data_IF_434002878377
#
_entry.id   IF_434002878377
#
_cell.length_a   1.000
_cell.length_b   1.000
_cell.length_c   1.000
_cell.angle_alpha   90.00
_cell.angle_beta   90.00
_cell.angle_gamma   90.00
#
_symmetry.space_group_name_H-M   'P 1'
#
loop_
_entity.id
_entity.type
_entity.pdbx_description
1 polymer ?
#
# COMPACT_ATOMS: atom_id res chain seq x y z
N UNK A 1 4.08 -22.23 3.62
CA UNK A 1 5.47 -21.39 3.46
C UNK A 1 5.29 -19.84 2.65
N UNK A 2 5.47 -18.89 2.61
CA UNK A 2 5.35 -17.61 1.95
C UNK A 2 5.66 -18.12 0.74
N UNK A 3 5.07 -17.62 -0.52
CA UNK A 3 4.97 -17.14 -2.17
C UNK A 3 6.01 -16.13 -2.47
N UNK A 4 7.40 -16.46 -3.11
CA UNK A 4 8.19 -14.62 -2.85
C UNK A 4 8.58 -14.19 -4.43
N UNK A 5 7.73 -15.57 -5.01
CA UNK A 5 8.36 -15.54 -6.98
C UNK A 5 6.79 -14.39 -7.62
N UNK A 6 7.19 -13.21 -8.31
CA UNK A 6 6.17 -12.28 -8.56
C UNK A 6 5.35 -12.91 -9.24
N UNK A 7 5.78 -13.79 -10.45
CA UNK A 7 5.05 -14.00 -11.12
C UNK A 7 4.12 -14.97 -11.01
N UNK A 8 4.10 -15.32 -9.42
CA UNK A 8 2.82 -16.27 -9.10
C UNK A 8 1.70 -15.28 -8.36
N UNK A 9 2.55 -14.54 -7.57
CA UNK A 9 1.50 -12.93 -7.02
C UNK A 9 0.69 -11.79 -7.86
N UNK A 10 1.57 -11.89 -9.15
CA UNK A 10 0.79 -11.05 -10.49
C UNK A 10 -0.05 -11.69 -11.40
N UNK A 11 -0.62 -12.87 -10.24
CA UNK A 11 -1.77 -13.67 -11.07
C UNK A 11 -3.32 -13.34 -10.53
N UNK A 12 -3.92 -12.73 -11.01
CA UNK A 12 -5.34 -12.93 -10.71
C UNK A 12 -5.92 -14.13 -10.15
N UNK A 13 -6.52 -13.89 -9.06
CA UNK A 13 -6.83 -14.92 -8.15
C UNK A 13 -8.82 -15.51 -8.91
N UNK A 14 -8.72 -16.60 -8.71
CA UNK A 14 -10.03 -17.36 -8.90
C UNK A 14 -10.95 -17.44 -7.62
N UNK A 15 -12.13 -16.93 -8.13
CA UNK A 15 -13.37 -16.87 -6.92
C UNK A 15 -13.25 -18.57 -6.24
N UNK A 16 -13.81 -18.38 -5.07
CA UNK A 16 -14.24 -19.61 -4.50
C UNK A 16 -15.60 -19.71 -5.19
N UNK A 17 -16.08 -21.16 -4.93
CA UNK A 17 -17.22 -21.75 -5.03
C UNK A 17 -18.36 -21.51 -4.07
N UNK A 18 -18.20 -21.53 -2.99
CA UNK A 18 -18.54 -21.32 -2.23
C UNK A 18 -18.50 -20.66 -0.66
N UNK A 19 -18.94 -20.02 0.60
CA UNK A 19 -18.14 -19.09 1.42
C UNK A 19 -17.24 -20.47 2.47
N UNK A 20 -17.97 -21.47 2.30
CA UNK A 20 -17.52 -22.54 3.40
C UNK A 20 -16.03 -23.08 2.29
N UNK A 21 -15.69 -23.34 1.06
CA UNK A 21 -14.72 -23.43 0.43
C UNK A 21 -13.47 -22.17 1.03
N UNK A 22 -13.74 -20.61 0.95
CA UNK A 22 -13.42 -19.38 1.56
C UNK A 22 -12.64 -19.62 2.90
N UNK A 23 -13.84 -20.20 3.93
CA UNK A 23 -13.58 -20.20 5.43
C UNK A 23 -12.36 -21.30 5.96
N UNK A 24 -12.50 -22.48 4.81
CA UNK A 24 -11.78 -23.30 4.74
C UNK A 24 -10.20 -22.63 4.66
N UNK A 25 -9.76 -22.14 3.60
CA UNK A 25 -8.51 -21.14 3.44
C UNK A 25 -8.40 -19.97 4.62
N UNK A 26 -9.21 -19.38 4.79
CA UNK A 26 -9.07 -18.45 5.92
C UNK A 26 -8.91 -18.82 7.42
N UNK A 27 -9.17 -19.94 7.63
CA UNK A 27 -8.58 -20.93 8.31
C UNK A 27 -7.02 -21.26 8.78
N UNK A 28 -6.03 -20.99 7.20
CA UNK A 28 -5.17 -21.53 7.24
C UNK A 28 -4.56 -20.04 7.28
N UNK A 29 -4.77 -19.26 6.62
CA UNK A 29 -4.20 -17.51 6.58
C UNK A 29 -4.20 -17.63 8.04
N UNK A 30 -5.02 -17.22 8.85
CA UNK A 30 -5.23 -17.05 10.37
C UNK A 30 -4.39 -17.77 11.07
N UNK A 31 -4.11 -19.03 10.68
CA UNK A 31 -3.06 -19.94 11.28
C UNK A 31 -1.98 -19.47 11.02
N UNK A 32 -1.84 -19.17 9.83
CA UNK A 32 -0.45 -18.08 9.78
C UNK A 32 -0.08 -16.68 10.20
N UNK A 33 -0.74 -15.85 10.46
CA UNK A 33 -0.94 -15.19 10.79
C UNK A 33 -0.82 -14.74 12.21
N UNK A 34 -1.28 -15.86 12.68
CA UNK A 34 -0.94 -16.12 14.19
C UNK A 34 0.32 -16.70 14.88
N UNK A 35 1.10 -16.89 14.13
CA UNK A 35 2.45 -17.44 13.85
C UNK A 35 3.55 -16.54 13.28
N UNK A 36 2.71 -15.21 13.01
CA UNK A 36 3.15 -14.41 12.25
C UNK A 36 3.88 -13.35 13.27
N UNK A 37 5.37 -13.26 13.86
CA UNK A 37 5.23 -12.14 14.36
C UNK A 37 5.09 -10.39 14.06
N UNK A 38 4.77 -10.32 12.56
CA UNK A 38 4.82 -9.02 12.00
C UNK A 38 3.47 -9.20 10.99
N UNK A 39 3.02 -9.94 10.70
CA UNK A 39 1.55 -10.00 9.88
C UNK A 39 0.44 -9.43 10.08
N UNK A 40 -0.15 -8.49 9.17
CA UNK A 40 -1.40 -8.01 9.97
C UNK A 40 -2.27 -8.01 8.66
N UNK A 41 -1.79 -8.41 8.05
CA UNK A 41 -2.76 -9.00 6.75
C UNK A 41 -1.96 -10.39 5.54
N UNK A 42 -3.26 -11.06 5.12
CA UNK A 42 -2.55 -12.14 4.27
C UNK A 42 -3.68 -12.80 3.24
N UNK A 43 -3.13 -12.70 1.40
CA UNK A 43 -4.07 -13.27 0.95
C UNK A 43 -3.74 -14.24 0.64
N UNK A 44 -4.66 -15.54 0.17
CA UNK A 44 -4.34 -16.64 -0.02
C UNK A 44 -3.09 -17.40 -1.26
N UNK A 45 -3.26 -16.21 -2.80
CA UNK A 45 -2.27 -16.21 -3.21
C UNK A 45 -0.73 -16.16 -3.16
N UNK A 46 -0.59 -15.79 -1.28
CA UNK A 46 0.83 -15.77 -1.00
C UNK A 46 1.36 -17.10 0.34
N UNK A 47 0.01 -17.51 -0.12
CA UNK A 47 0.45 -18.99 0.63
C UNK A 47 0.40 -20.46 -0.74
N UNK A 48 0.12 -20.00 -2.31
CA UNK A 48 -0.29 -21.02 -2.76
C UNK A 48 -1.19 -21.31 -3.44
N UNK A 49 -1.93 -20.61 -2.93
CA UNK A 49 -3.78 -20.77 -2.89
C UNK A 49 -4.49 -19.58 -4.16
N UNK A 50 -4.75 -20.20 -5.20
CA UNK A 50 -4.98 -19.33 -6.14
C UNK A 50 -6.58 -18.90 -6.09
N UNK A 51 -7.22 -18.50 -5.06
CA UNK A 51 -8.43 -18.40 -4.51
C UNK A 51 -8.50 -16.78 -4.17
N UNK A 52 -9.45 -16.61 -4.53
CA UNK A 52 -9.66 -14.87 -3.63
C UNK A 52 -10.60 -14.63 -2.37
N UNK A 53 -9.40 -15.18 -1.46
CA UNK A 53 -9.79 -15.25 0.19
C UNK A 53 -8.38 -14.33 0.63
N UNK A 54 -9.08 -13.27 1.91
CA UNK A 54 -7.74 -12.49 2.01
C UNK A 54 -8.51 -12.17 3.89
N UNK A 55 -7.23 -12.02 4.80
CA UNK A 55 -7.77 -11.94 5.91
C UNK A 55 -6.99 -10.48 6.85
N UNK A 56 -7.53 -9.21 6.92
CA UNK A 56 -6.80 -8.49 7.96
C UNK A 56 -7.20 -8.73 9.48
N UNK A 57 -6.24 -8.33 10.19
CA UNK A 57 -5.65 -8.53 11.14
C UNK A 57 -5.09 -7.68 11.90
N UNK A 58 -5.71 -6.32 11.84
CA UNK A 58 -4.66 -4.97 12.45
C UNK A 58 -5.51 -4.91 13.24
N UNK A 59 -6.92 -4.88 13.85
CA UNK A 59 -7.58 -4.83 15.16
C UNK A 59 -8.43 -5.96 15.41
N UNK A 60 -9.72 -6.20 15.20
CA UNK A 60 -10.27 -8.04 15.01
C UNK A 60 -9.95 -8.45 13.99
N UNK A 61 -9.87 -9.83 13.76
CA UNK A 61 -9.82 -10.22 12.34
C UNK A 61 -10.83 -10.54 11.80
N UNK A 62 -10.95 -9.63 10.18
CA UNK A 62 -11.67 -9.39 9.28
C UNK A 62 -11.37 -10.60 8.00
N UNK A 63 -12.09 -11.71 8.34
CA UNK A 63 -12.24 -12.53 6.74
C UNK A 63 -12.68 -12.26 5.71
N UNK A 64 -12.28 -11.90 4.24
CA UNK A 64 -12.91 -11.56 3.30
C UNK A 64 -12.96 -12.79 1.96
N UNK A 65 -14.29 -12.98 1.64
CA UNK A 65 -14.70 -14.31 0.84
C UNK A 65 -14.70 -13.50 -0.91
N UNK A 66 -13.95 -13.88 -1.69
CA UNK A 66 -14.22 -13.15 -2.62
C UNK A 66 -14.70 -11.40 -3.04
N UNK A 67 -13.92 -10.82 -2.46
CA UNK A 67 -13.66 -9.54 -2.06
C UNK A 67 -13.49 -8.85 -3.26
N UNK A 68 -14.79 -7.55 -3.62
CA UNK A 68 -14.63 -6.62 -4.44
C UNK A 68 -14.78 -4.87 -4.03
N UNK A 69 -13.31 -4.35 -4.23
CA UNK A 69 -14.22 -2.66 -3.96
C UNK A 69 -15.10 -2.19 -4.94
N UNK A 70 -16.19 -1.77 -4.26
CA UNK A 70 -17.36 -1.36 -4.69
C UNK A 70 -17.11 0.28 -4.64
N UNK A 71 -16.97 1.03 -3.90
CA UNK A 71 -16.76 2.52 -4.09
C UNK A 71 -15.31 2.76 -3.14
N UNK A 72 -14.94 3.74 -3.37
CA UNK A 72 -13.74 4.52 -3.25
C UNK A 72 -13.43 6.09 -3.47
N UNK A 73 -12.81 6.41 -2.27
CA UNK A 73 -12.66 8.06 -1.80
C UNK A 73 -12.10 8.30 -3.51
N UNK A 74 -11.75 9.70 -3.84
CA UNK A 74 -10.88 10.38 -4.82
C UNK A 74 -9.51 10.82 -3.94
N UNK A 75 -9.81 11.04 -3.05
CA UNK A 75 -9.04 11.24 -2.08
C UNK A 75 -7.89 10.48 -1.95
N UNK A 76 -6.21 10.80 -1.46
CA UNK A 76 -5.53 9.34 -1.15
C UNK A 76 -4.42 10.05 -0.38
N UNK A 77 -4.11 8.75 0.68
CA UNK A 77 -3.21 8.99 1.67
C UNK A 77 -1.48 8.20 1.13
N UNK A 78 -0.61 8.69 1.50
CA UNK A 78 0.71 8.07 1.41
C UNK A 78 0.88 7.38 2.54
N UNK A 79 0.99 5.80 2.62
CA UNK A 79 1.12 5.13 3.48
C UNK A 79 2.84 3.98 3.28
N UNK A 80 3.51 3.58 4.40
CA UNK A 80 4.62 2.95 4.41
C UNK A 80 3.94 1.55 4.63
N UNK A 81 4.22 0.54 3.48
CA UNK A 81 3.78 -0.75 3.56
C UNK A 81 5.06 -1.79 3.65
N UNK A 82 5.13 -2.47 3.90
CA UNK A 82 5.55 -3.97 3.82
C UNK A 82 4.74 -4.90 3.39
N UNK A 83 5.42 -6.63 3.45
CA UNK A 83 4.56 -7.37 2.78
C UNK A 83 5.46 -8.48 3.47
N UNK A 84 4.58 -9.73 3.46
CA UNK A 84 5.27 -11.21 4.10
C UNK A 84 5.85 -11.47 3.20
N UNK A 85 5.42 -11.46 1.30
CA UNK A 85 6.11 -12.00 0.44
C UNK A 85 7.30 -11.40 0.36
N UNK A 86 7.65 -10.02 0.35
CA UNK A 86 8.90 -9.45 0.65
C UNK A 86 9.10 -8.84 1.79
N UNK A 87 10.08 -9.68 2.50
CA UNK A 87 10.41 -9.24 3.74
C UNK A 87 11.33 -8.25 4.32
N UNK A 88 12.09 -8.03 3.35
CA UNK A 88 13.17 -6.54 3.60
C UNK A 88 12.68 -5.36 2.79
N UNK A 89 11.89 -5.83 2.56
CA UNK A 89 11.38 -4.05 1.20
C UNK A 89 10.53 -3.82 2.31
N UNK A 90 10.48 -2.21 2.22
CA UNK A 90 9.13 -1.25 2.82
C UNK A 90 9.30 -0.23 1.82
N UNK A 91 8.11 0.10 0.95
CA UNK A 91 7.20 0.53 0.08
C UNK A 91 6.67 1.97 0.63
N UNK A 92 7.16 3.27 -0.13
CA UNK A 92 5.89 4.24 0.14
C UNK A 92 4.59 4.09 -1.00
N UNK A 93 3.15 3.86 -0.24
CA UNK A 93 2.51 3.67 -1.61
C UNK A 93 1.45 4.82 -1.34
N UNK A 94 0.55 4.38 -2.31
CA UNK A 94 -0.74 5.63 -2.33
C UNK A 94 -2.43 5.40 -2.37
N UNK A 95 -2.59 4.70 -1.08
CA UNK A 95 -4.06 4.51 -1.11
C UNK A 95 -5.30 5.45 -0.52
N UNK A 96 -6.41 4.66 -1.26
CA UNK A 96 -7.46 5.65 -1.08
C UNK A 96 -7.49 5.75 0.40
N UNK A 97 -8.16 7.06 1.03
CA UNK A 97 -8.85 7.12 2.04
C UNK A 97 -9.62 6.57 3.04
N UNK A 98 -10.43 5.83 1.95
CA UNK A 98 -11.92 4.69 2.03
C UNK A 98 -11.95 4.07 1.42
N UNK A 99 -12.47 3.00 1.26
CA UNK A 99 -13.05 1.96 0.64
C UNK A 99 -13.92 1.54 1.16
N UNK A 100 -15.19 1.03 0.04
CA UNK A 100 -16.46 -0.01 0.62
C UNK A 100 -15.82 -1.21 -0.22
N UNK A 101 -15.87 -1.86 0.52
CA UNK A 101 -15.93 -3.75 0.04
C UNK A 101 -17.16 -4.79 0.42
N UNK A 102 -17.12 -4.89 -0.85
CA UNK A 102 -18.30 -6.47 -0.79
C UNK A 102 -17.61 -7.61 -0.60
N UNK A 103 -17.99 -8.69 -0.10
CA UNK A 103 -17.58 -9.92 0.20
C UNK A 103 -18.61 -11.20 0.81
N UNK A 104 -18.53 -12.10 0.03
CA UNK A 104 -19.39 -13.16 -0.34
C UNK A 104 -19.66 -13.38 1.23
N UNK A 105 -18.99 -13.27 2.52
CA UNK A 105 -19.17 -14.25 3.65
C UNK A 105 -20.10 -13.00 4.80
N UNK A 106 -20.49 -11.62 3.98
CA UNK A 106 -20.79 -10.90 5.44
C UNK A 106 -22.37 -10.02 4.16
N UNK A 107 -23.21 -10.35 5.22
CA UNK A 107 -24.72 -9.62 4.37
C UNK A 107 -24.27 -8.23 3.85
N UNK A 108 -23.68 -7.46 4.37
CA UNK A 108 -23.82 -5.73 4.30
C UNK A 108 -22.06 -5.64 3.69
N UNK A 109 -22.17 -4.21 3.05
CA UNK A 109 -20.86 -3.90 2.31
C UNK A 109 -19.88 -3.52 3.93
N UNK A 110 -18.75 -3.44 4.04
CA UNK A 110 -17.85 -3.21 4.84
C UNK A 110 -17.10 -1.60 4.72
N UNK A 111 -17.28 -0.58 5.53
CA UNK A 111 -16.54 0.12 5.21
C UNK A 111 -15.36 0.51 5.84
N UNK A 112 -14.03 0.61 5.11
CA UNK A 112 -12.84 0.84 5.52
C UNK A 112 -12.23 2.35 5.43
N UNK A 113 -12.04 2.99 6.48
CA UNK A 113 -11.35 4.52 6.54
C UNK A 113 -10.75 4.77 7.27
N UNK A 114 -9.37 5.73 6.60
CA UNK A 114 -8.78 6.61 7.95
C UNK A 114 -9.47 7.23 8.79
N UNK A 115 -9.09 7.56 9.61
CA UNK A 115 -9.73 8.39 10.99
C UNK A 115 -9.92 9.85 9.96
N UNK A 116 -11.06 10.70 9.71
CA UNK A 116 -10.72 11.98 9.29
C UNK A 116 -10.10 12.98 10.47
N UNK A 117 -10.13 12.97 11.76
CA UNK A 117 -9.09 13.99 12.10
C UNK A 117 -8.06 13.82 12.24
N UNK A 118 -7.16 14.49 11.82
CA UNK A 118 -5.88 14.64 11.31
C UNK A 118 -4.87 15.05 12.47
N UNK A 119 -3.64 15.15 12.19
CA UNK A 119 -2.59 15.94 13.32
C UNK A 119 -2.82 17.41 13.04
N UNK A 120 -3.01 17.90 14.33
CA UNK A 120 -3.27 19.31 14.65
C UNK A 120 -4.94 19.73 14.84
N UNK A 121 -5.99 18.52 14.50
CA UNK A 121 -7.59 18.72 14.90
C UNK A 121 -7.81 18.58 16.12
N UNK A 122 -8.79 18.98 17.05
CA UNK A 122 -8.87 19.02 18.26
C UNK A 122 -9.86 17.72 18.17
N UNK A 123 -9.39 16.78 19.27
CA UNK A 123 -9.83 15.45 19.58
C UNK A 123 -8.32 14.56 18.83
N UNK A 124 -7.48 15.12 17.85
CA UNK A 124 -6.48 13.86 17.13
C UNK A 124 -6.16 13.08 18.71
N UNK A 125 -6.19 11.57 18.31
CA UNK A 125 -5.59 10.60 18.98
C UNK A 125 -4.43 9.77 18.24
N UNK A 126 -3.28 9.65 18.20
CA UNK A 126 -2.45 9.38 17.04
C UNK A 126 -2.53 7.94 16.75
N UNK A 127 -2.80 7.79 18.17
CA UNK A 127 -2.77 5.83 17.76
C UNK A 127 -3.76 5.32 17.20
N UNK A 128 -4.93 6.09 17.70
CA UNK A 128 -6.33 5.80 16.88
C UNK A 128 -5.83 6.26 15.38
N UNK A 129 -5.37 6.93 15.43
CA UNK A 129 -5.81 7.43 13.51
C UNK A 129 -4.55 6.21 13.15
N UNK A 130 -3.62 5.69 13.76
CA UNK A 130 -2.44 5.01 13.30
C UNK A 130 -3.46 3.53 12.71
N UNK A 131 -4.29 3.07 13.63
CA UNK A 131 -4.90 1.70 13.92
C UNK A 131 -5.63 1.71 12.72
N UNK A 132 -6.79 3.00 12.16
CA UNK A 132 -7.20 3.38 11.25
C UNK A 132 -6.67 3.37 9.76
N UNK A 133 -5.68 3.85 9.41
CA UNK A 133 -4.71 4.10 8.78
C UNK A 133 -4.14 2.37 8.41
N UNK A 134 -3.28 1.58 9.26
CA UNK A 134 -3.12 0.46 8.66
C UNK A 134 -4.29 -0.64 8.56
N UNK A 135 -5.41 -0.49 9.01
CA UNK A 135 -6.52 -1.23 8.55
C UNK A 135 -7.02 -0.82 7.06
N UNK A 136 -7.08 0.80 6.57
CA UNK A 136 -7.22 0.86 5.95
C UNK A 136 -6.41 0.88 4.64
N UNK A 137 -5.06 0.50 4.99
CA UNK A 137 -4.03 0.27 3.89
C UNK A 137 -3.87 -1.43 3.75
N UNK A 138 -4.41 -1.65 4.80
CA UNK A 138 -3.72 -3.42 4.77
C UNK A 138 -4.89 -4.16 4.32
N UNK A 139 -6.54 -3.08 3.66
CA UNK A 139 -7.32 -4.15 3.07
C UNK A 139 -6.84 -3.84 1.54
N UNK A 140 -6.92 -2.41 0.91
CA UNK A 140 -6.75 -2.25 -0.42
C UNK A 140 -4.88 -3.53 -0.61
N UNK A 141 -4.04 -3.40 0.09
CA UNK A 141 -2.78 -4.59 0.06
C UNK A 141 -3.26 -6.05 -0.05
N UNK A 142 -4.00 -6.29 0.59
CA UNK A 142 -4.63 -7.91 0.42
C UNK A 142 -5.54 -8.20 -0.29
N UNK A 143 -6.34 -6.98 -1.14
CA UNK A 143 -7.15 -7.36 -1.95
C UNK A 143 -6.61 -7.25 -3.58
N UNK A 144 -5.43 -6.41 -3.34
CA UNK A 144 -4.50 -5.80 -4.59
C UNK A 144 -3.79 -7.12 -4.88
N UNK A 145 -3.32 -8.29 -3.81
CA UNK A 145 -2.71 -9.50 -4.46
C UNK A 145 -3.52 -10.66 -5.04
N UNK A 146 -4.90 -10.34 -4.46
CA UNK A 146 -5.98 -11.17 -5.50
C UNK A 146 -5.80 -10.71 -6.55
N UNK A 147 -6.02 -9.89 -7.03
CA UNK A 147 -6.01 -9.00 -8.05
C UNK A 147 -4.94 -8.84 -8.85
N UNK A 148 -3.41 -9.46 -8.35
CA UNK A 148 -2.27 -9.76 -8.75
C UNK A 148 -1.82 -8.60 -9.10
N UNK A 149 -1.61 -7.49 -8.03
CA UNK A 149 -1.26 -6.35 -8.05
C UNK A 149 -0.53 -6.72 -6.74
N UNK A 150 1.16 -5.87 -6.62
CA UNK A 150 1.80 -6.02 -5.75
C UNK A 150 2.16 -4.54 -4.70
N UNK A 151 3.05 -4.10 -3.53
CA UNK A 151 3.00 -3.00 -3.20
C UNK A 151 3.94 -1.85 -3.86
N UNK A 152 5.03 -2.96 -4.83
CA UNK A 152 5.71 -1.84 -6.44
C UNK A 152 4.86 -0.92 -7.04
N UNK A 153 3.52 -1.44 -7.57
CA UNK A 153 2.76 -0.99 -8.39
C UNK A 153 2.00 -0.14 -7.66
N UNK A 154 1.97 0.18 -6.77
CA UNK A 154 1.54 0.93 -5.52
C UNK A 154 2.04 2.15 -5.28
N UNK A 155 3.37 2.13 -5.60
CA UNK A 155 4.77 2.92 -4.99
C UNK A 155 4.21 4.29 -5.63
N UNK A 156 4.39 5.19 -4.24
CA UNK A 156 4.17 6.73 -4.18
C UNK A 156 5.44 7.21 -4.52
N UNK A 157 5.80 7.74 -5.98
CA UNK A 157 6.74 8.44 -6.55
C UNK A 157 6.97 9.66 -5.76
N UNK A 158 7.32 10.10 -5.01
CA UNK A 158 6.63 12.26 -5.05
C UNK A 158 7.35 13.34 -6.39
N UNK A 159 6.40 13.32 -6.99
CA UNK A 159 6.74 14.00 -8.26
C UNK A 159 6.56 15.55 -7.49
N UNK A 160 7.57 16.29 -7.91
CA UNK A 160 7.73 17.32 -7.43
C UNK A 160 6.80 19.03 -7.65
N UNK A 161 6.11 18.85 -7.03
CA UNK A 161 5.28 20.09 -7.48
C UNK A 161 6.19 21.64 -7.90
N UNK A 162 5.18 22.12 -8.78
CA UNK A 162 5.98 22.96 -9.36
C UNK A 162 6.75 24.14 -7.89
N UNK A 163 5.67 24.17 -7.54
CA UNK A 163 6.26 25.24 -5.86
C UNK A 163 7.39 24.38 -5.38
N UNK A 164 7.55 23.15 -4.93
CA UNK A 164 9.16 22.91 -4.54
C UNK A 164 10.51 23.10 -5.64
N UNK A 165 10.03 23.44 -7.10
CA UNK A 165 10.96 23.68 -8.00
C UNK A 165 11.44 25.26 -7.73
N UNK A 166 10.16 26.53 -7.40
CA UNK A 166 10.39 27.67 -7.43
C UNK A 166 11.26 27.84 -6.09
N UNK A 167 11.31 27.08 -5.40
CA UNK A 167 12.04 27.28 -4.14
C UNK A 167 13.65 26.75 -4.09
N UNK A 168 14.21 26.48 -5.62
CA UNK A 168 14.72 25.94 -5.14
C UNK A 168 16.27 27.22 -6.37
N UNK A 169 17.26 27.38 -5.29
CA UNK A 169 18.42 28.15 -5.83
C UNK A 169 19.34 28.00 -7.06
N UNK A 170 18.99 28.74 -8.00
CA UNK A 170 19.45 28.78 -9.20
C UNK A 170 21.24 28.10 -9.22
N UNK A 171 21.74 28.71 -8.32
CA UNK A 171 23.09 27.62 -8.15
C UNK A 171 23.38 26.57 -7.30
N UNK A 172 22.23 26.35 -6.33
CA UNK A 172 22.09 25.12 -5.74
C UNK A 172 22.19 23.97 -6.40
N UNK A 173 22.53 22.90 -5.74
CA UNK A 173 22.90 21.73 -6.10
C UNK A 173 21.84 20.71 -5.57
N UNK A 174 21.60 20.17 -6.76
CA UNK A 174 20.63 18.92 -6.14
C UNK A 174 21.14 17.50 -6.62
N UNK A 175 20.48 16.71 -6.44
CA UNK A 175 20.48 15.43 -6.99
C UNK A 175 19.56 15.05 -7.33
N UNK A 176 19.76 14.53 -8.91
CA UNK A 176 18.62 14.11 -10.27
C UNK A 176 19.12 12.56 -10.31
N UNK A 177 18.24 11.77 -10.06
CA UNK A 177 17.82 10.27 -10.81
C UNK A 177 17.08 10.12 -12.33
N UNK A 178 17.35 9.08 -13.26
CA UNK A 178 16.71 8.76 -14.13
C UNK A 178 15.97 6.98 -13.51
N UNK A 179 15.95 6.92 -12.52
CA UNK A 179 15.51 5.51 -11.66
C UNK A 179 16.90 4.55 -12.06
N UNK A 180 17.99 4.79 -12.97
CA UNK A 180 18.91 3.86 -13.06
C UNK A 180 20.18 4.45 -12.38
N UNK A 181 20.84 5.76 -12.80
CA UNK A 181 21.85 6.90 -12.07
C UNK A 181 21.49 7.80 -11.45
N UNK A 182 22.20 8.05 -10.69
CA UNK A 182 22.02 9.15 -10.00
C UNK A 182 23.01 10.46 -10.17
N UNK A 183 22.83 11.63 -10.08
CA UNK A 183 24.24 12.54 -10.51
C UNK A 183 23.60 14.18 -9.32
N UNK A 184 24.63 14.83 -8.89
CA UNK A 184 24.56 15.68 -8.30
C UNK A 184 25.46 17.27 -8.73
N UNK A 185 24.10 18.15 -9.82
CA UNK A 185 24.29 19.09 -10.30
C UNK A 185 23.84 20.36 -9.73
N UNK A 186 24.25 21.29 -10.45
CA UNK A 186 23.19 22.86 -10.16
C UNK A 186 22.23 23.04 -10.37
N UNK A 187 20.92 23.64 -10.11
CA UNK A 187 19.34 23.28 -10.28
C UNK A 187 19.32 23.97 -11.59
N UNK A 188 20.07 24.94 -11.93
CA UNK A 188 20.45 25.33 -13.29
C UNK A 188 20.53 24.74 -14.42
N UNK A 189 20.64 23.34 -14.26
CA UNK A 189 21.42 22.14 -15.15
C UNK A 189 20.78 21.43 -14.82
N UNK A 190 19.89 21.32 -13.76
CA UNK A 190 18.99 19.98 -13.48
C UNK A 190 17.93 20.10 -13.86
N UNK A 191 17.00 21.54 -13.62
CA UNK A 191 15.90 22.02 -14.62
C UNK A 191 15.62 21.81 -15.50
N UNK A 192 15.94 21.74 -16.52
CA UNK A 192 15.62 21.78 -18.35
C UNK A 192 16.04 20.07 -18.25
N UNK A 193 16.34 19.36 -17.48
CA UNK A 193 16.42 17.60 -17.38
C UNK A 193 15.37 17.25 -16.56
N UNK A 194 14.71 17.56 -15.78
CA UNK A 194 13.73 17.17 -15.53
C UNK A 194 12.44 17.82 -16.07
N UNK A 195 12.13 18.42 -16.71
CA UNK A 195 11.41 18.93 -17.76
C UNK A 195 11.07 18.07 -18.95
N UNK A 196 12.64 17.37 -19.08
CA UNK A 196 12.46 16.21 -20.27
C UNK A 196 11.04 15.24 -19.77
N UNK A 197 11.21 15.11 -18.74
CA UNK A 197 10.68 14.22 -18.12
C UNK A 197 11.49 12.57 -17.93
N UNK A 198 12.55 12.70 -18.64
CA UNK A 198 13.42 11.68 -18.05
C UNK A 198 14.42 11.78 -17.15
N UNK A 199 14.17 12.66 -16.41
CA UNK A 199 15.16 12.73 -14.91
C UNK A 199 13.78 13.26 -13.93
N UNK A 200 14.12 12.88 -12.26
CA UNK A 200 13.71 13.06 -10.92
C UNK A 200 14.44 13.61 -10.04
N UNK A 201 14.07 14.53 -9.18
CA UNK A 201 14.46 15.03 -8.17
C UNK A 201 15.11 13.82 -7.32
N UNK A 202 16.39 13.45 -6.48
CA UNK A 202 16.70 12.34 -6.35
C UNK A 202 16.42 12.98 -4.64
N UNK A 203 15.22 12.84 -3.85
CA UNK A 203 15.22 13.20 -2.67
C UNK A 203 16.16 11.92 -1.77
N UNK A 204 17.36 12.32 -1.73
CA UNK A 204 17.85 11.42 -0.45
C UNK A 204 17.20 11.52 1.24
N UNK A 205 17.32 10.42 1.62
CA UNK A 205 16.52 10.31 3.14
C UNK A 205 17.04 11.24 4.05
N UNK A 206 16.73 12.49 3.83
CA UNK A 206 17.52 14.15 4.14
C UNK A 206 15.93 14.91 5.13
N UNK A 207 15.65 14.54 6.19
CA UNK A 207 15.24 15.37 7.07
C UNK A 207 13.67 15.14 7.25
N UNK A 208 13.56 14.08 7.79
CA UNK A 208 11.93 14.57 8.81
C UNK A 208 12.46 15.30 9.38
N UNK A 209 11.34 16.55 8.93
CA UNK A 209 11.49 17.76 10.12
C UNK A 209 10.67 17.56 11.48
N UNK A 210 11.39 17.38 12.32
CA UNK A 210 9.85 17.27 13.39
C UNK A 210 8.72 18.53 13.47
#
# INVERSE_FOLDING_TARGET
MIVKELKKLNQHCEPCSSVEEGEEIAAKLLDYLNNSETGIGLAANQIGINKRVCVINCKEPVVLINPIITEKSEDMFVFGEGCLSFPDDFVRTQRHKWVKVKADNHESELMFSVWDIGPGDEGYDKNKYLDYAYETACVQHEIDHLDGITMYDREWVMTPTKRAYDKIGRNEKVEITNGKISKMIKWKKAKPLIETGDWSLSYGTAGVVE
#
